data_IF_461696079181
#
_entry.id   IF_461696079181
#
_cell.length_a   1.000
_cell.length_b   1.000
_cell.length_c   1.000
_cell.angle_alpha   90.00
_cell.angle_beta   90.00
_cell.angle_gamma   90.00
#
_symmetry.space_group_name_H-M   'P 1'
#
loop_
_entity.id
_entity.type
_entity.pdbx_description
1 polymer ?
#
# COMPACT_ATOMS: atom_id res chain seq x y z
N UNK A 1 1.75 -1.45 -14.77
CA UNK A 1 3.15 -1.86 -15.16
C UNK A 1 3.60 -1.96 -13.62
N UNK A 2 4.04 -3.08 -12.89
CA UNK A 2 4.10 -3.67 -11.64
C UNK A 2 5.25 -5.23 -12.02
N UNK A 3 6.02 -5.06 -11.07
CA UNK A 3 6.74 -6.43 -10.89
C UNK A 3 5.90 -7.69 -11.08
N UNK A 4 6.28 -8.74 -11.29
CA UNK A 4 5.75 -9.59 -11.06
C UNK A 4 6.12 -10.60 -9.68
N UNK A 5 5.27 -10.91 -9.33
CA UNK A 5 5.56 -11.62 -7.68
C UNK A 5 6.29 -12.94 -8.21
N UNK A 6 6.02 -13.69 -6.91
CA UNK A 6 6.76 -15.13 -6.59
C UNK A 6 6.99 -16.18 -7.89
N UNK A 7 5.13 -15.88 -8.40
CA UNK A 7 4.90 -16.73 -9.41
C UNK A 7 5.23 -16.46 -10.37
N UNK A 8 5.88 -15.45 -10.80
CA UNK A 8 6.50 -14.46 -11.91
C UNK A 8 5.40 -14.06 -12.91
N UNK A 9 4.02 -13.96 -12.27
CA UNK A 9 2.57 -13.80 -12.95
C UNK A 9 2.55 -12.26 -13.18
N UNK A 10 2.52 -11.57 -14.71
CA UNK A 10 2.49 -10.28 -15.09
C UNK A 10 0.86 -9.42 -14.88
N UNK A 11 0.92 -8.49 -14.60
CA UNK A 11 -0.36 -7.89 -14.69
C UNK A 11 -1.53 -8.35 -16.05
N UNK A 12 -0.47 -8.51 -17.71
CA UNK A 12 -1.29 -8.87 -18.72
C UNK A 12 -2.21 -10.76 -18.28
N UNK A 13 -1.48 -11.41 -17.14
CA UNK A 13 -2.07 -12.43 -17.13
C UNK A 13 -2.84 -12.51 -16.35
N UNK A 14 -3.12 -11.98 -15.35
CA UNK A 14 -4.23 -11.73 -14.64
C UNK A 14 -5.47 -11.73 -15.13
N UNK A 15 -6.29 -11.31 -16.05
CA UNK A 15 -7.52 -11.08 -16.71
C UNK A 15 -7.97 -12.73 -17.52
N UNK A 16 -6.87 -13.36 -18.24
CA UNK A 16 -6.72 -15.14 -18.36
C UNK A 16 -6.94 -15.83 -17.33
N UNK A 17 -6.62 -15.44 -16.06
CA UNK A 17 -6.48 -16.07 -14.97
C UNK A 17 -7.64 -16.29 -14.43
N UNK A 18 -8.37 -14.94 -14.42
CA UNK A 18 -9.57 -14.74 -13.06
C UNK A 18 -10.58 -15.60 -14.55
N UNK A 19 -10.87 -15.96 -15.47
CA UNK A 19 -11.64 -16.00 -16.62
C UNK A 19 -11.80 -17.61 -16.06
N UNK A 20 -10.59 -18.17 -15.69
CA UNK A 20 -10.90 -19.43 -15.37
C UNK A 20 -10.45 -19.82 -13.91
N UNK A 21 -10.17 -19.06 -13.09
CA UNK A 21 -10.13 -19.38 -11.47
C UNK A 21 -11.05 -18.41 -11.01
N UNK A 22 -11.54 -17.53 -11.63
CA UNK A 22 -12.21 -16.01 -10.88
C UNK A 22 -13.33 -17.59 -9.27
N UNK A 23 -14.40 -18.24 -9.76
CA UNK A 23 -14.94 -18.60 -9.04
C UNK A 23 -14.39 -19.45 -8.22
N UNK A 24 -13.89 -20.17 -8.14
CA UNK A 24 -12.43 -20.70 -7.14
C UNK A 24 -12.28 -19.57 -6.14
N UNK A 25 -11.70 -18.82 -6.69
CA UNK A 25 -10.88 -17.39 -5.72
C UNK A 25 -11.70 -16.65 -4.98
N UNK A 26 -13.23 -16.68 -5.47
CA UNK A 26 -14.43 -15.73 -4.53
C UNK A 26 -14.79 -16.96 -3.65
N UNK A 27 -15.07 -17.94 -3.66
CA UNK A 27 -15.01 -18.86 -2.91
C UNK A 27 -14.01 -18.86 -1.70
N UNK A 28 -12.80 -19.42 -2.14
CA UNK A 28 -11.62 -19.13 -0.98
C UNK A 28 -11.78 -18.09 -0.02
N UNK A 29 -12.10 -16.80 -0.84
CA UNK A 29 -12.60 -15.51 -0.03
C UNK A 29 -13.17 -15.24 0.83
N UNK A 30 -14.57 -16.15 0.62
CA UNK A 30 -15.99 -15.82 1.40
C UNK A 30 -15.84 -16.85 2.51
N UNK A 31 -15.39 -18.18 1.96
CA UNK A 31 -14.94 -19.02 2.91
C UNK A 31 -13.56 -18.59 4.19
N UNK A 32 -13.11 -17.83 4.43
CA UNK A 32 -12.17 -16.98 4.80
C UNK A 32 -11.18 -18.28 4.62
N UNK A 33 -10.76 -18.68 3.71
CA UNK A 33 -9.69 -19.97 3.34
C UNK A 33 -8.60 -19.32 2.25
N UNK A 34 -8.90 -18.23 1.76
CA UNK A 34 -7.51 -17.80 0.88
C UNK A 34 -6.60 -17.42 1.54
N UNK A 35 -5.15 -17.79 0.88
CA UNK A 35 -3.84 -17.23 1.49
C UNK A 35 -3.32 -16.85 0.85
N UNK A 36 -2.65 -15.84 1.31
CA UNK A 36 -1.64 -14.83 0.35
C UNK A 36 -0.41 -16.02 -0.12
N UNK A 37 -0.10 -15.65 -1.25
CA UNK A 37 1.41 -16.66 -1.83
C UNK A 37 2.37 -15.75 -1.11
N UNK A 38 3.64 -16.26 -0.56
CA UNK A 38 4.72 -15.34 -0.20
C UNK A 38 4.91 -14.15 -1.02
N UNK A 39 5.47 -13.38 -0.63
CA UNK A 39 6.70 -12.30 -1.44
C UNK A 39 7.81 -12.64 -1.83
N UNK A 40 7.98 -12.35 -3.29
CA UNK A 40 9.08 -12.09 -3.98
C UNK A 40 10.10 -10.98 -3.31
N UNK A 41 11.22 -11.00 -3.00
CA UNK A 41 12.08 -10.21 -1.65
C UNK A 41 12.77 -10.19 -3.06
N UNK A 42 12.91 -8.40 -2.85
CA UNK A 42 14.03 -7.66 -3.99
C UNK A 42 14.87 -6.69 -2.93
N UNK A 43 16.60 -6.47 -3.19
CA UNK A 43 16.82 -5.63 -2.21
C UNK A 43 17.17 -4.49 -2.94
N UNK A 44 17.06 -3.34 -2.52
CA UNK A 44 17.01 -2.11 -3.57
C UNK A 44 18.38 -1.34 -2.58
N UNK A 45 19.86 -0.87 -3.12
CA UNK A 45 20.19 -0.25 -2.11
C UNK A 45 20.02 1.00 -1.53
N UNK A 46 20.39 1.58 -0.97
CA UNK A 46 20.02 2.99 -0.11
C UNK A 46 21.47 3.76 -0.89
N UNK A 47 20.93 5.35 -1.03
CA UNK A 47 21.73 6.44 -1.17
C UNK A 47 23.21 6.50 -0.32
N UNK A 48 22.78 5.76 0.93
CA UNK A 48 23.45 6.22 3.03
C UNK A 48 24.26 4.71 2.55
N UNK A 49 24.44 3.97 1.56
CA UNK A 49 24.71 2.57 2.31
C UNK A 49 23.80 1.85 2.66
N UNK A 50 24.21 0.63 2.64
CA UNK A 50 22.99 -0.53 3.35
C UNK A 50 21.87 -0.99 2.04
N UNK A 51 20.88 -1.71 2.42
CA UNK A 51 19.92 -2.41 1.41
C UNK A 51 18.75 -2.34 2.32
N UNK A 52 18.15 -1.64 1.22
CA UNK A 52 16.19 -1.69 1.45
C UNK A 52 15.44 -2.97 1.21
N UNK A 53 15.09 -4.14 2.14
CA UNK A 53 14.38 -4.84 1.46
C UNK A 53 12.75 -5.28 1.35
N UNK A 54 12.34 -4.96 0.05
CA UNK A 54 11.58 -4.86 -0.51
C UNK A 54 10.53 -6.24 -0.66
N UNK A 55 9.24 -6.41 -0.83
CA UNK A 55 8.39 -7.81 -0.83
C UNK A 55 7.44 -7.73 -1.89
N UNK A 56 7.55 -7.48 -2.84
CA UNK A 56 6.43 -8.37 -4.32
C UNK A 56 5.56 -8.98 -3.90
N UNK A 57 3.92 -8.69 -3.60
CA UNK A 57 3.41 -9.88 -3.57
C UNK A 57 3.42 -10.03 -4.94
N UNK A 58 1.96 -11.63 -5.08
CA UNK A 58 1.50 -11.40 -6.84
C UNK A 58 0.47 -10.50 -7.27
N UNK A 59 0.19 -10.86 -8.50
CA UNK A 59 -0.57 -9.91 -8.98
C UNK A 59 -2.16 -9.77 -8.29
N UNK A 60 -2.42 -11.52 -8.44
CA UNK A 60 -3.67 -11.71 -7.40
C UNK A 60 -3.66 -11.02 -5.89
N UNK A 61 -2.53 -11.75 -5.21
CA UNK A 61 -2.68 -10.97 -4.24
C UNK A 61 -2.89 -9.00 -3.87
N UNK A 62 -2.44 -8.61 -5.05
CA UNK A 62 -2.37 -6.88 -5.18
C UNK A 62 -3.85 -6.94 -5.33
N UNK A 63 -4.69 -7.72 -6.52
CA UNK A 63 -6.08 -7.48 -6.74
C UNK A 63 -6.82 -7.77 -5.34
N UNK A 64 -6.46 -8.08 -4.78
CA UNK A 64 -7.22 -8.82 -3.55
C UNK A 64 -7.20 -7.34 -2.33
N UNK A 65 -6.26 -7.00 -2.37
CA UNK A 65 -5.75 -6.31 -1.20
C UNK A 65 -5.90 -4.72 -1.99
N UNK A 66 -6.13 -4.73 -3.54
CA UNK A 66 -6.84 -3.58 -3.59
C UNK A 66 -8.59 -3.67 -3.42
N UNK A 67 -9.14 -4.61 -3.51
CA UNK A 67 -10.14 -4.94 -3.44
C UNK A 67 -10.79 -4.56 -1.64
N UNK A 68 -9.35 -4.89 -1.15
CA UNK A 68 -9.97 -4.42 0.50
C UNK A 68 -9.73 -3.40 0.62
N UNK A 69 -8.69 -2.51 0.01
CA UNK A 69 -8.83 -1.16 0.18
C UNK A 69 -9.54 -0.04 -0.05
N UNK A 70 -10.30 -0.81 -1.38
CA UNK A 70 -11.82 0.36 -1.83
C UNK A 70 -13.01 -0.01 -0.80
N UNK A 71 -12.91 -1.27 0.17
CA UNK A 71 -13.81 -0.85 1.23
C UNK A 71 -13.67 -0.62 2.58
N UNK A 72 -12.16 -0.17 2.95
CA UNK A 72 -11.85 0.01 3.98
C UNK A 72 -11.63 1.39 3.82
N UNK A 73 -11.38 1.94 2.64
CA UNK A 73 -10.91 3.52 2.78
C UNK A 73 -11.53 4.57 3.04
N UNK A 74 -12.92 4.11 2.75
CA UNK A 74 -14.31 5.25 2.70
C UNK A 74 -14.95 5.26 4.32
N UNK A 75 -14.65 3.84 4.87
CA UNK A 75 -14.66 3.67 6.17
C UNK A 75 -13.98 4.51 7.17
N UNK A 76 -12.49 4.03 6.90
CA UNK A 76 -11.71 5.01 7.58
C UNK A 76 -11.41 6.52 7.15
N UNK A 77 -11.71 7.04 6.32
CA UNK A 77 -11.49 8.40 5.89
C UNK A 77 -12.10 8.72 6.71
N UNK A 78 -13.19 8.82 7.34
CA UNK A 78 -14.09 9.51 8.03
C UNK A 78 -13.67 9.90 9.80
N UNK A 79 -12.59 8.58 10.24
CA UNK A 79 -11.94 8.83 11.45
C UNK A 79 -10.57 9.52 11.28
N UNK A 80 -9.75 9.23 9.97
CA UNK A 80 -8.23 10.27 10.09
C UNK A 80 -8.66 11.46 10.44
N UNK A 81 -7.87 11.54 11.13
CA UNK A 81 -7.35 13.62 11.04
C UNK A 81 -7.20 14.28 10.07
N UNK A 82 -7.19 15.68 10.57
CA UNK A 82 -7.46 16.60 9.79
C UNK A 82 -5.71 16.41 8.81
N UNK A 83 -5.16 16.15 9.90
CA UNK A 83 -3.22 16.54 9.50
C UNK A 83 -2.76 15.21 9.25
N UNK A 84 -3.43 14.43 9.18
CA UNK A 84 -3.13 12.81 7.99
C UNK A 84 -2.80 13.29 6.64
N UNK A 85 -1.91 13.05 5.87
CA UNK A 85 -2.11 13.34 4.37
C UNK A 85 -0.97 12.36 3.74
N UNK A 86 -0.15 11.16 4.38
CA UNK A 86 -0.34 9.76 3.51
C UNK A 86 -0.94 9.03 2.97
N UNK A 87 -1.05 8.61 1.80
CA UNK A 87 -2.01 7.29 1.65
C UNK A 87 -3.37 7.86 1.54
N UNK A 88 -3.82 9.03 1.31
CA UNK A 88 -5.12 9.25 1.78
C UNK A 88 -5.81 9.60 0.21
N UNK A 89 -7.20 9.65 0.12
CA UNK A 89 -7.45 10.25 -1.22
C UNK A 89 -7.64 12.08 -1.40
N UNK A 90 -7.24 12.24 -2.60
CA UNK A 90 -7.56 14.04 -2.91
C UNK A 90 -6.35 14.49 -1.67
N UNK A 91 -5.60 13.56 -1.04
CA UNK A 91 -4.46 14.43 -0.11
C UNK A 91 -3.19 14.26 -0.45
N UNK A 92 -2.15 14.64 -0.36
CA UNK A 92 -0.67 14.81 -0.73
C UNK A 92 0.41 15.67 0.23
N UNK A 93 1.70 15.02 -0.31
CA UNK A 93 2.90 15.40 -0.03
C UNK A 93 2.84 17.26 0.30
N UNK A 94 2.16 17.89 -0.91
CA UNK A 94 1.98 19.33 -1.18
C UNK A 94 1.29 19.74 -0.05
N UNK A 95 -0.05 18.92 0.73
CA UNK A 95 -0.87 19.64 1.13
C UNK A 95 -0.21 19.52 2.45
N UNK A 96 0.28 18.55 3.07
CA UNK A 96 1.07 18.35 4.26
C UNK A 96 2.57 19.52 4.36
N UNK A 97 3.13 19.78 3.21
CA UNK A 97 4.25 21.06 3.32
C UNK A 97 2.98 22.49 3.54
N UNK A 98 1.97 22.54 2.73
CA UNK A 98 1.54 23.88 3.42
C UNK A 98 0.79 23.81 4.68
N UNK A 99 0.46 23.17 4.98
CA UNK A 99 0.00 22.26 6.47
C UNK A 99 1.37 23.13 7.96
N UNK A 100 2.28 22.37 7.55
CA UNK A 100 3.61 22.82 7.71
C UNK A 100 4.03 24.64 7.50
N UNK A 101 3.93 25.08 6.56
CA UNK A 101 3.98 26.47 6.47
C UNK A 101 2.83 27.35 7.52
N UNK A 102 1.75 27.00 6.99
CA UNK A 102 0.96 27.62 7.79
C UNK A 102 1.08 27.71 9.57
N UNK A 103 1.57 26.32 10.23
CA UNK A 103 1.62 26.19 11.51
C UNK A 103 2.56 27.33 11.95
N UNK A 104 3.88 27.24 11.19
CA UNK A 104 5.21 27.80 11.18
C UNK A 104 4.92 29.15 10.92
N UNK A 105 4.15 30.07 10.37
CA UNK A 105 3.54 31.30 10.23
C UNK A 105 2.61 31.85 11.79
N UNK A 106 1.72 30.74 11.74
CA UNK A 106 1.08 30.81 13.25
C UNK A 106 2.54 31.02 14.78
N UNK A 107 3.67 30.78 14.65
CA UNK A 107 4.58 30.89 15.35
C UNK A 107 4.57 29.93 15.92
N UNK A 108 4.57 28.46 15.66
CA UNK A 108 5.02 27.06 16.14
C UNK A 108 6.29 27.04 15.45
N UNK A 109 7.87 26.76 16.50
CA UNK A 109 9.11 26.70 16.25
C UNK A 109 9.86 25.16 16.24
N UNK A 110 9.22 24.55 17.12
CA UNK A 110 9.57 23.46 17.27
C UNK A 110 8.70 22.18 16.50
N UNK A 111 9.98 20.97 16.05
CA UNK A 111 8.93 19.98 15.54
C UNK A 111 9.56 19.16 16.35
N UNK A 112 8.58 17.45 16.20
CA UNK A 112 9.08 16.60 16.48
C UNK A 112 8.90 15.40 15.88
N UNK A 113 10.09 14.86 15.14
CA UNK A 113 9.82 13.53 14.28
C UNK A 113 10.20 12.32 14.91
N UNK A 114 8.99 11.99 14.64
CA UNK A 114 8.91 9.99 15.38
C UNK A 114 8.65 9.01 14.05
N UNK A 115 9.05 8.39 14.39
CA UNK A 115 9.36 7.00 13.34
C UNK A 115 8.92 5.37 14.24
N UNK A 116 8.25 4.55 13.28
CA UNK A 116 8.59 3.11 14.07
C UNK A 116 9.86 2.32 13.50
N UNK A 117 10.42 2.01 14.40
CA UNK A 117 11.69 1.31 13.76
C UNK A 117 10.94 -0.35 13.23
N UNK A 118 11.45 -0.82 12.17
CA UNK A 118 11.66 -2.13 11.93
C UNK A 118 9.94 -2.54 11.83
N UNK A 119 9.13 -1.36 11.30
CA UNK A 119 7.67 -1.67 11.47
C UNK A 119 7.71 -2.09 9.95
#
# INVERSE_FOLDING_TARGET
KGAAGIDDMTVNDLLPYLRENKTELIASLREGKYKPAPVKRVEIPKPNGGVRKLGIPTVVDRMVQQAVAQILTPIFERVFSDNSFGFRPHRGAHDAIAKVVDLYNQGYRRVVDLDLKAY
#
